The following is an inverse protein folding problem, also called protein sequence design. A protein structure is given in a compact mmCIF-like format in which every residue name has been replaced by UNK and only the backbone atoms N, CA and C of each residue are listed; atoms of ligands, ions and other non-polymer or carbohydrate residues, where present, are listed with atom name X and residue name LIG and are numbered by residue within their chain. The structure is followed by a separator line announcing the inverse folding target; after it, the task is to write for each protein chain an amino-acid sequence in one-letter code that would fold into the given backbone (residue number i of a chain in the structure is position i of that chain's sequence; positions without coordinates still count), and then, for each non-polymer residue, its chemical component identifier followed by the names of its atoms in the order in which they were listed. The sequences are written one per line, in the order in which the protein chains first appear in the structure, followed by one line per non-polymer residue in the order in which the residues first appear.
data_IF_484129476862
#
_entry.id   IF_484129476862
#
_cell.length_a   1.000
_cell.length_b   1.000
_cell.length_c   1.000
_cell.angle_alpha   90.00
_cell.angle_beta   90.00
_cell.angle_gamma   90.00
#
_symmetry.space_group_name_H-M   'P 1'
#
loop_
_entity.id
_entity.type
_entity.pdbx_description
1 polymer ?
#
# COMPACT_ATOMS: atom_id res chain seq x y z
N UNK A 1 -2.44 -11.25 5.61
CA UNK A 1 -2.27 -10.61 4.90
C UNK A 1 -0.26 -10.47 4.32
N UNK A 2 -0.17 -10.91 3.03
CA UNK A 2 0.96 -11.12 2.21
C UNK A 2 1.11 -10.76 0.77
N UNK A 3 2.29 -10.33 0.39
CA UNK A 3 2.49 -9.78 -0.63
C UNK A 3 4.34 -10.33 -0.61
N UNK A 4 4.83 -10.68 -2.48
CA UNK A 4 6.05 -10.92 -2.91
C UNK A 4 5.88 -9.80 -3.07
N UNK A 5 8.03 -9.70 -3.57
CA UNK A 5 8.47 -8.72 -4.12
C UNK A 5 8.09 -8.84 -5.80
N UNK A 6 7.90 -7.55 -6.52
CA UNK A 6 8.22 -8.38 -8.30
C UNK A 6 9.21 -8.40 -8.73
N UNK A 7 10.56 -7.82 -8.24
CA UNK A 7 12.18 -8.04 -8.76
C UNK A 7 12.92 -8.48 -7.49
N UNK A 8 12.41 -8.77 -6.49
CA UNK A 8 13.27 -10.28 -5.34
C UNK A 8 12.35 -11.31 -5.30
N UNK A 9 13.17 -12.27 -4.76
CA UNK A 9 12.41 -13.73 -4.07
C UNK A 9 12.28 -13.11 -2.85
N UNK A 10 11.33 -11.70 -2.32
CA UNK A 10 10.98 -11.91 -0.69
C UNK A 10 9.85 -11.72 -0.54
N UNK A 11 9.15 -12.44 -0.22
CA UNK A 11 7.68 -12.64 0.44
C UNK A 11 7.54 -11.14 2.27
N UNK A 12 6.76 -10.30 1.97
CA UNK A 12 6.70 -9.74 3.07
C UNK A 12 5.29 -10.21 3.67
N UNK A 13 4.72 -10.48 5.25
CA UNK A 13 3.79 -10.65 5.67
C UNK A 13 3.87 -9.82 6.98
N UNK A 14 2.19 -10.13 7.25
CA UNK A 14 1.67 -9.92 9.08
C UNK A 14 1.58 -11.09 9.52
N UNK A 15 2.58 -10.26 11.01
CA UNK A 15 2.65 -11.57 11.98
C UNK A 15 2.48 -10.76 13.37
N UNK A 16 1.61 -10.92 14.13
CA UNK A 16 1.66 -10.06 15.78
C UNK A 16 2.25 -9.06 15.65
N UNK A 17 1.03 -8.30 14.75
CA UNK A 17 1.00 -6.66 14.65
C UNK A 17 2.66 -6.22 14.33
N UNK A 18 3.58 -7.38 13.75
CA UNK A 18 4.40 -6.78 13.11
C UNK A 18 4.50 -7.03 11.61
N UNK A 19 5.09 -6.11 10.43
CA UNK A 19 5.53 -6.86 9.73
C UNK A 19 6.60 -7.64 9.19
N UNK A 20 6.66 -8.88 8.84
CA UNK A 20 7.69 -9.77 8.54
C UNK A 20 8.25 -9.86 7.45
N UNK A 21 9.52 -10.26 6.72
CA UNK A 21 10.12 -10.66 5.68
C UNK A 21 10.47 -12.15 5.59
N UNK A 22 10.94 -13.11 4.51
CA UNK A 22 11.18 -13.99 4.37
C UNK A 22 12.01 -14.20 2.84
N UNK A 23 12.79 -14.81 3.12
CA UNK A 23 13.56 -14.86 1.73
C UNK A 23 14.19 -16.65 1.97
N UNK A 24 14.19 -17.49 1.12
CA UNK A 24 14.54 -18.77 1.29
C UNK A 24 15.94 -18.86 1.73
N UNK A 25 17.30 -17.71 1.59
CA UNK A 25 18.64 -18.01 2.61
C UNK A 25 18.56 -17.62 3.90
N UNK A 26 17.89 -16.30 4.15
CA UNK A 26 18.01 -15.70 5.34
C UNK A 26 16.70 -16.21 6.25
N UNK A 27 15.12 -17.16 6.33
CA UNK A 27 14.35 -17.43 6.59
C UNK A 27 13.65 -15.97 6.70
N UNK A 28 12.59 -16.28 7.94
CA UNK A 28 11.97 -15.35 8.26
C UNK A 28 13.08 -14.94 9.52
N UNK A 29 12.31 -12.78 9.19
CA UNK A 29 12.91 -12.08 9.93
C UNK A 29 11.87 -10.99 10.02
N UNK A 30 11.84 -10.29 11.12
CA UNK A 30 11.03 -9.01 11.50
C UNK A 30 11.56 -7.69 10.54
N UNK A 31 10.74 -7.31 9.71
CA UNK A 31 10.75 -5.67 8.65
C UNK A 31 10.86 -4.68 9.40
N UNK A 32 9.08 -4.69 10.02
CA UNK A 32 8.68 -3.34 10.77
C UNK A 32 8.09 -3.93 12.04
N UNK A 33 8.90 -3.46 13.01
CA UNK A 33 7.79 -3.80 14.83
C UNK A 33 6.89 -2.64 14.42
N UNK A 34 5.97 -3.32 14.81
CA UNK A 34 4.86 -2.48 15.69
C UNK A 34 3.75 -2.16 14.37
N UNK A 35 3.85 -2.52 13.18
CA UNK A 35 3.26 -2.04 12.26
C UNK A 35 2.44 -3.28 11.45
N UNK A 36 1.27 -2.87 11.86
CA UNK A 36 -0.24 -3.68 11.61
C UNK A 36 -1.05 -3.43 10.17
N UNK A 37 -0.07 -4.06 9.14
CA UNK A 37 -0.64 -3.08 7.85
C UNK A 37 -1.80 -3.93 6.95
N UNK A 38 -2.85 -3.33 6.46
CA UNK A 38 -3.48 -4.11 5.68
C UNK A 38 -3.13 -3.48 3.97
N UNK A 39 -3.38 -4.54 3.48
CA UNK A 39 -3.89 -4.22 1.61
C UNK A 39 -2.35 -3.86 1.04
N UNK A 40 -1.27 -5.14 1.22
CA UNK A 40 0.13 -4.52 0.77
C UNK A 40 0.29 -4.56 -0.75
N UNK A 41 0.88 -3.33 -1.34
CA UNK A 41 0.77 -3.25 -3.23
C UNK A 41 2.41 -3.18 -3.27
N UNK A 42 3.33 -3.63 -4.27
CA UNK A 42 4.40 -2.89 -4.88
C UNK A 42 4.20 -2.44 -5.73
N UNK A 43 4.74 -1.35 -5.89
CA UNK A 43 4.77 -0.28 -7.53
C UNK A 43 5.44 -1.41 -8.30
N UNK A 44 5.29 -1.28 -9.96
CA UNK A 44 5.69 -2.41 -10.94
C UNK A 44 7.44 -2.60 -10.79
N UNK A 45 8.10 -1.57 -10.45
CA UNK A 45 9.43 -1.65 -10.70
C UNK A 45 10.17 -1.60 -8.76
N UNK A 46 8.75 -2.52 -8.23
CA UNK A 46 9.59 -2.95 -7.14
C UNK A 46 10.24 -2.04 -6.11
N UNK A 47 10.38 -0.78 -6.92
CA UNK A 47 11.07 0.52 -5.58
C UNK A 47 10.11 0.84 -4.15
N UNK A 48 9.29 0.79 -3.99
CA UNK A 48 7.81 1.11 -3.41
C UNK A 48 7.27 0.01 -2.66
N UNK A 49 6.61 0.31 -1.63
CA UNK A 49 5.61 -0.35 -1.05
C UNK A 49 4.39 -0.09 -0.57
N UNK A 50 3.45 0.13 -0.80
CA UNK A 50 2.11 0.87 -0.08
C UNK A 50 1.50 -0.06 0.60
N UNK A 51 0.71 0.54 1.83
CA UNK A 51 -0.05 -0.34 2.80
C UNK A 51 -1.14 1.01 3.59
N UNK A 52 -1.70 0.01 4.13
CA UNK A 52 -2.61 0.84 5.05
C UNK A 52 -2.89 0.37 6.43
N UNK A 53 -2.92 1.44 7.23
CA UNK A 53 -2.61 1.53 8.83
C UNK A 53 -3.92 1.64 9.69
N UNK A 54 -4.60 0.83 10.36
CA UNK A 54 -5.98 1.65 10.69
C UNK A 54 -5.37 2.71 11.85
N UNK A 55 -6.04 3.44 12.23
CA UNK A 55 -6.28 4.57 13.14
C UNK A 55 -7.01 4.32 14.16
N UNK A 56 -6.94 5.08 15.42
CA UNK A 56 -8.04 5.38 16.74
C UNK A 56 -9.17 5.17 16.73
N UNK A 57 -9.38 5.89 15.35
CA UNK A 57 -10.64 6.69 14.90
C UNK A 57 -11.56 5.40 14.10
N UNK A 58 -10.82 4.22 13.95
CA UNK A 58 -11.51 3.27 12.32
C UNK A 58 -11.14 3.68 11.09
N UNK A 59 -10.68 4.92 10.66
CA UNK A 59 -9.85 4.90 9.66
C UNK A 59 -9.05 4.34 9.18
N UNK A 60 -8.64 4.31 8.06
CA UNK A 60 -7.20 4.12 7.75
C UNK A 60 -6.23 5.44 7.23
N UNK A 61 -4.89 5.25 7.32
CA UNK A 61 -3.76 6.01 6.77
C UNK A 61 -3.20 5.18 6.20
N UNK A 62 -2.88 5.77 4.41
CA UNK A 62 -2.07 4.90 3.56
C UNK A 62 0.16 5.38 4.08
N UNK A 63 0.22 4.97 3.89
CA UNK A 63 1.80 4.72 4.19
C UNK A 63 2.41 4.16 2.58
N UNK A 64 3.76 4.52 2.78
CA UNK A 64 4.87 4.07 1.54
C UNK A 64 6.20 4.03 2.46
N UNK A 65 6.74 2.48 1.47
CA UNK A 65 8.35 2.42 2.29
C UNK A 65 9.39 2.10 1.18
N UNK A 66 9.93 3.09 1.31
CA UNK A 66 11.40 2.55 0.09
C UNK A 66 11.79 1.13 0.07
N UNK A 67 11.17 0.27 -0.52
CA UNK A 67 11.70 -0.99 -0.64
C UNK A 67 13.21 -2.02 -1.11
N UNK A 68 13.81 -0.98 -2.37
CA UNK A 68 14.97 -1.24 -3.24
C UNK A 68 16.12 -1.02 -2.16
N UNK A 69 16.11 0.24 -1.19
CA UNK A 69 17.07 0.57 -0.09
C UNK A 69 16.97 0.47 1.43
N UNK A 70 15.55 0.09 1.38
CA UNK A 70 15.28 0.26 3.05
C UNK A 70 14.90 1.42 3.27
N UNK A 71 13.84 1.76 4.25
CA UNK A 71 13.72 2.76 4.76
C UNK A 71 12.53 2.27 5.68
N UNK A 72 12.45 4.04 6.68
CA UNK A 72 11.10 4.05 7.03
C UNK A 72 9.95 4.70 6.90
N UNK A 73 8.55 3.74 6.83
CA UNK A 73 7.10 3.98 7.04
C UNK A 73 7.03 5.86 6.53
N UNK A 74 6.46 5.78 5.23
CA UNK A 74 6.27 7.45 5.63
C UNK A 74 4.92 7.52 5.57
N UNK A 75 4.40 8.49 5.84
CA UNK A 75 2.80 8.74 5.67
C UNK A 75 2.41 9.14 4.40
N UNK A 76 1.54 8.97 3.93
CA UNK A 76 1.28 9.41 2.43
C UNK A 76 -0.03 10.20 2.01
N UNK A 77 -1.38 9.74 2.49
CA UNK A 77 -2.57 9.84 2.88
C UNK A 77 -3.31 9.78 3.99
N UNK A 78 -4.00 10.73 4.64
CA UNK A 78 -4.56 10.12 5.77
C UNK A 78 -5.96 10.33 5.46
N UNK A 79 -6.73 9.16 5.83
CA UNK A 79 -8.07 8.81 5.63
C UNK A 79 -8.21 8.39 4.33
N UNK A 80 -7.43 7.37 3.75
CA UNK A 80 -7.40 6.67 2.90
C UNK A 80 -7.02 4.93 2.79
N UNK A 81 -8.10 4.04 2.20
CA UNK A 81 -7.91 2.65 2.57
C UNK A 81 -7.22 1.78 0.91
N UNK A 82 -7.42 0.69 1.17
CA UNK A 82 -7.06 0.12 -0.40
C UNK A 82 -5.92 0.32 -1.11
N UNK A 83 -5.03 0.76 -1.10
CA UNK A 83 -3.92 1.08 -1.73
C UNK A 83 -3.54 -0.21 -2.98
N UNK A 84 -3.09 1.29 -4.36
CA UNK A 84 -3.44 -0.12 -5.27
C UNK A 84 -2.58 0.14 -5.96
N UNK A 85 -1.05 -0.10 -6.29
CA UNK A 85 -0.30 1.13 -7.34
C UNK A 85 -1.01 0.11 -9.10
N UNK A 86 -1.20 1.33 -9.38
CA UNK A 86 -1.20 1.38 -11.51
C UNK A 86 -0.28 1.07 -12.07
N UNK A 87 0.86 1.76 -11.35
CA UNK A 87 2.06 2.27 -12.10
C UNK A 87 2.94 2.13 -11.07
N UNK A 88 4.25 2.64 -11.35
CA UNK A 88 5.88 3.21 -10.63
C UNK A 88 5.89 4.98 -9.88
N UNK A 89 4.37 5.33 -10.31
CA UNK A 89 3.99 6.30 -9.68
C UNK A 89 2.70 6.85 -9.87
N UNK A 90 1.94 5.58 -10.17
CA UNK A 90 0.04 6.14 -9.80
C UNK A 90 -0.51 5.17 -8.51
N UNK A 91 -0.98 5.60 -7.43
CA UNK A 91 -1.41 4.99 -6.56
C UNK A 91 -2.98 5.12 -6.73
N UNK A 92 -4.07 4.39 -6.95
CA UNK A 92 -5.45 4.14 -6.80
C UNK A 92 -5.53 3.76 -5.34
N UNK A 93 -6.86 4.13 -4.52
CA UNK A 93 -7.68 4.21 -3.34
C UNK A 93 -8.65 4.59 -3.00
N UNK A 94 -9.32 3.99 -2.10
CA UNK A 94 -10.60 4.69 -1.64
C UNK A 94 -10.04 5.44 -1.02
N UNK A 95 -10.92 7.02 -0.83
CA UNK A 95 -10.90 7.65 0.23
C UNK A 95 -12.42 7.69 1.24
N UNK A 96 -11.67 7.75 2.46
CA UNK A 96 -12.85 7.73 3.94
C UNK A 96 -12.81 8.60 4.45
N UNK A 97 -14.23 8.64 5.08
CA UNK A 97 -14.31 10.47 5.74
C UNK A 97 -15.04 10.82 4.95
N UNK A 98 -14.89 12.40 5.25
CA UNK A 98 -15.42 13.72 4.68
C UNK A 98 -14.54 13.76 3.81
N UNK A 99 -15.18 13.73 2.40
CA UNK A 99 -14.98 13.37 0.75
C UNK A 99 -14.36 15.04 0.46
N UNK A 100 -13.22 15.08 -0.26
CA UNK A 100 -12.89 16.57 -0.70
C UNK A 100 -14.14 17.56 -1.63
N UNK A 101 -15.08 16.49 -2.29
CA UNK A 101 -16.36 17.58 -2.86
C UNK A 101 -17.45 17.01 -2.39
N UNK A 102 -17.57 17.91 -1.62
CA UNK A 102 -19.37 17.65 -0.41
C UNK A 102 -19.69 16.39 -0.10
N UNK A 103 -20.69 15.95 0.74
CA UNK A 103 -20.97 15.12 1.64
C UNK A 103 -20.65 13.66 1.54
N UNK A 104 -19.95 12.69 2.38
CA UNK A 104 -20.65 11.23 2.94
C UNK A 104 -20.15 10.54 2.03
N UNK A 105 -19.67 10.20 0.83
CA UNK A 105 -19.19 9.29 0.59
C UNK A 105 -17.62 9.06 -0.14
N UNK A 106 -17.42 7.69 0.46
CA UNK A 106 -15.90 7.02 0.25
C UNK A 106 -16.23 7.37 -1.34
N UNK A 107 -15.35 7.21 -2.27
CA UNK A 107 -14.66 7.44 -3.29
C UNK A 107 -13.60 6.61 -4.38
N UNK A 108 -13.46 6.06 -4.91
CA UNK A 108 -12.11 6.46 -5.85
C UNK A 108 -11.27 7.26 -5.88
N UNK A 109 -10.09 7.37 -5.95
CA UNK A 109 -9.34 8.25 -6.42
C UNK A 109 -7.93 7.65 -6.63
N UNK A 110 -7.21 8.76 -7.86
CA UNK A 110 -5.79 7.99 -8.43
C UNK A 110 -5.12 9.03 -7.95
N UNK A 111 -3.92 8.78 -7.04
CA UNK A 111 -3.16 9.87 -6.66
C UNK A 111 -1.21 9.85 -7.31
N UNK A 112 -0.98 10.95 -7.89
CA UNK A 112 0.20 10.68 -8.29
C UNK A 112 1.58 11.41 -7.30
N UNK A 113 2.56 9.81 -7.28
CA UNK A 113 3.10 10.22 -6.16
C UNK A 113 4.54 10.71 -6.15
N UNK A 114 4.54 11.74 -8.07
CA UNK A 114 6.30 12.58 -8.18
C UNK A 114 5.63 13.73 -7.74
N UNK A 115 3.94 14.43 -8.00
CA UNK A 115 3.68 15.70 -7.83
C UNK A 115 2.51 15.84 -6.80
N UNK A 116 2.32 15.33 -6.02
CA UNK A 116 1.30 14.90 -5.34
C UNK A 116 -0.33 15.26 -5.52
N UNK A 117 -0.81 15.00 -6.76
CA UNK A 117 -2.04 15.62 -7.47
C UNK A 117 -2.81 14.36 -6.74
N UNK A 118 -4.13 14.75 -6.68
CA UNK A 118 -4.95 14.02 -6.29
C UNK A 118 -6.01 14.20 -7.31
N UNK A 119 -6.76 12.90 -8.41
CA UNK A 119 -8.06 13.00 -8.80
C UNK A 119 -9.12 12.09 -8.62
N UNK A 120 -10.37 12.21 -9.32
CA UNK A 120 -11.58 11.45 -9.07
C UNK A 120 -10.82 9.73 -10.28
N UNK A 121 -11.05 9.11 -9.53
CA UNK A 121 -10.79 7.49 -10.55
C UNK A 121 -12.06 7.43 -11.33
N UNK A 122 -12.21 6.84 -12.79
CA UNK A 122 -13.12 6.18 -13.08
C UNK A 122 -13.26 4.64 -12.80
N UNK A 123 -12.01 4.27 -12.31
CA UNK A 123 -12.01 3.04 -12.05
C UNK A 123 -12.78 3.06 -10.40
N UNK A 124 -14.08 2.11 -10.51
CA UNK A 124 -14.91 1.70 -9.24
C UNK A 124 -13.48 0.82 -8.35
N UNK A 125 -12.99 -0.17 -9.01
CA UNK A 125 -12.76 -0.91 -8.01
C UNK A 125 -11.31 -1.80 -8.80
N UNK A 126 -10.06 -1.75 -8.20
CA UNK A 126 -8.64 -2.77 -8.44
C UNK A 126 -8.68 -3.86 -8.01
N UNK A 127 -8.35 -4.97 -8.41
CA UNK A 127 -8.17 -5.83 -7.61
C UNK A 127 -7.07 -6.89 -7.68
N UNK A 128 -6.82 -6.56 -9.07
CA UNK A 128 -5.39 -6.60 -9.56
C UNK A 128 -4.40 -6.08 -10.53
N UNK A 129 -3.48 -5.57 -10.84
CA UNK A 129 -2.71 -4.85 -12.49
C UNK A 129 -1.55 -5.88 -12.36
N UNK A 130 -1.71 -5.69 -13.66
CA UNK A 130 -0.56 -6.58 -14.70
C UNK A 130 0.15 -5.56 -15.54
N UNK A 131 1.51 -6.25 -15.65
CA UNK A 131 2.42 -7.02 -14.86
C UNK A 131 2.08 -6.81 -13.50
N UNK A 132 1.63 -7.92 -12.42
CA UNK A 132 2.74 -8.35 -11.33
C UNK A 132 2.72 -10.06 -11.00
N UNK A 133 3.56 -9.74 -10.13
CA UNK A 133 3.79 -11.18 -9.45
C UNK A 133 2.91 -11.43 -8.22
N UNK A 134 2.87 -10.42 -7.64
CA UNK A 134 1.91 -10.66 -6.08
C UNK A 134 -0.02 -9.94 -6.56
N UNK A 135 -0.56 -11.34 -6.62
CA UNK A 135 -2.28 -10.98 -6.55
C UNK A 135 -2.31 -10.68 -5.09
N UNK A 136 -3.41 -10.07 -4.38
CA UNK A 136 -3.86 -9.12 -3.17
C UNK A 136 -4.58 -10.73 -3.18
N UNK A 137 -4.38 -12.28 -2.15
CA UNK A 137 -5.50 -12.76 -1.49
C UNK A 137 -5.92 -12.55 0.17
#
# INVERSE_FOLDING_TARGET
MAVWSPTSETLFYRQNGDVWQWTQAAGAQRYLPGVNWYYPTFSADGSRLAYAVPRADGLHDIYLIDAAHGGSPQLLKGARTLPVFLNSNQLWYWSEGQGICGVGINHPLVYDITDGSEAASIIDQVVAVWPATSSNF
#
